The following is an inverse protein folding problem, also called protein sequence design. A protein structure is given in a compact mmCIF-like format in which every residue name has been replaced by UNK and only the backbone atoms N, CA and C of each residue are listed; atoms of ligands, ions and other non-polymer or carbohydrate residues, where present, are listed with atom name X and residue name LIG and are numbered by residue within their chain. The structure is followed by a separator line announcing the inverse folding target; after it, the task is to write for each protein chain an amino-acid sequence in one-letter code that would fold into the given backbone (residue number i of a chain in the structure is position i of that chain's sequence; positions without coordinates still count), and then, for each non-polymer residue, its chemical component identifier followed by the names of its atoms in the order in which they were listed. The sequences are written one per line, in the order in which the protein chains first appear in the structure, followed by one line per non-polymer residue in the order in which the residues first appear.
data_IF_126972429308
#
_entry.id   IF_126972429308
#
_cell.length_a   1.000
_cell.length_b   1.000
_cell.length_c   1.000
_cell.angle_alpha   90.00
_cell.angle_beta   90.00
_cell.angle_gamma   90.00
#
_symmetry.space_group_name_H-M   'P 1'
#
loop_
_entity.id
_entity.type
_entity.pdbx_description
1 polymer ?
#
# COMPACT_ATOMS: atom_id res chain seq x y z
N UNK A 1 2.02 1.14 19.38
CA UNK A 1 0.96 1.42 18.80
C UNK A 1 1.96 1.37 16.91
N UNK A 2 0.50 0.19 16.29
CA UNK A 2 1.45 0.05 15.32
C UNK A 2 1.75 0.71 14.17
N UNK A 3 2.70 0.41 14.09
CA UNK A 3 3.51 1.64 12.54
C UNK A 3 3.01 2.30 11.30
N UNK A 4 2.10 1.23 10.71
CA UNK A 4 0.92 0.71 9.53
C UNK A 4 -0.10 2.06 9.62
N UNK A 5 -0.81 1.82 11.38
CA UNK A 5 -1.72 2.56 11.42
C UNK A 5 -1.34 4.25 11.17
N UNK A 6 -0.09 4.68 11.98
CA UNK A 6 0.38 5.83 11.72
C UNK A 6 0.60 6.29 10.04
N UNK A 7 0.89 5.27 9.08
CA UNK A 7 0.88 5.87 7.74
C UNK A 7 -0.28 5.84 7.44
N UNK A 8 -1.46 5.15 7.55
CA UNK A 8 -2.48 5.05 6.90
C UNK A 8 -3.25 6.47 7.39
N UNK A 9 -3.29 7.02 8.78
CA UNK A 9 -3.72 8.44 9.21
C UNK A 9 -2.55 9.86 8.73
N UNK A 10 -1.63 9.36 8.37
CA UNK A 10 -0.52 10.35 7.48
C UNK A 10 -1.26 10.75 6.21
N UNK A 11 -1.37 9.10 5.39
CA UNK A 11 -2.22 9.23 3.87
C UNK A 11 -3.34 10.03 3.65
N UNK A 12 -3.99 9.70 4.84
CA UNK A 12 -5.56 9.78 5.06
C UNK A 12 -6.04 11.71 5.04
N UNK A 13 -4.74 12.20 5.79
CA UNK A 13 -5.04 13.96 5.73
C UNK A 13 -4.10 14.94 4.71
N UNK A 14 -3.46 14.00 4.05
CA UNK A 14 -2.82 14.93 3.18
C UNK A 14 -3.65 15.17 1.98
N UNK A 15 -3.52 16.26 1.30
CA UNK A 15 -4.63 16.98 0.54
C UNK A 15 -3.75 16.54 -0.81
N UNK A 16 -4.42 15.87 -1.61
CA UNK A 16 -3.54 14.94 -2.78
C UNK A 16 -3.34 15.83 -3.93
N UNK A 17 -2.05 15.75 -4.48
CA UNK A 17 -2.44 16.89 -6.21
C UNK A 17 -1.81 15.65 -7.53
N UNK A 18 -1.00 14.66 -7.25
CA UNK A 18 -1.19 13.97 -8.18
C UNK A 18 0.37 14.10 -8.74
N UNK A 19 0.99 15.46 -8.48
CA UNK A 19 2.01 16.04 -9.54
C UNK A 19 3.07 15.47 -8.44
N UNK A 20 4.06 15.43 -9.47
CA UNK A 20 5.68 15.05 -8.90
C UNK A 20 6.49 15.97 -8.12
N UNK A 21 6.24 17.04 -8.48
CA UNK A 21 7.03 17.92 -8.39
C UNK A 21 6.44 18.30 -6.42
N UNK A 22 4.88 18.52 -6.43
CA UNK A 22 4.08 18.82 -5.45
C UNK A 22 4.09 17.86 -4.41
N UNK A 23 4.53 16.58 -4.40
CA UNK A 23 5.10 14.89 -3.91
C UNK A 23 6.07 15.42 -3.04
N UNK A 24 7.73 15.89 -4.03
CA UNK A 24 8.83 16.14 -3.50
C UNK A 24 8.78 17.17 -2.06
N UNK A 25 7.45 18.05 -2.45
CA UNK A 25 7.36 19.34 -1.30
C UNK A 25 6.88 18.47 -0.19
N UNK A 26 6.02 18.07 -0.80
CA UNK A 26 5.06 17.33 0.37
C UNK A 26 5.82 15.93 1.10
N UNK A 27 6.44 15.98 0.16
CA UNK A 27 7.60 14.33 1.26
C UNK A 27 8.77 15.71 2.24
N UNK A 28 8.89 16.56 1.58
CA UNK A 28 9.42 17.43 2.69
C UNK A 28 9.39 17.82 4.03
N UNK A 29 7.90 18.47 3.71
CA UNK A 29 7.44 19.16 4.45
C UNK A 29 6.65 18.20 5.78
N UNK A 30 6.70 16.87 5.21
CA UNK A 30 6.30 15.55 6.43
C UNK A 30 7.35 15.41 6.72
N UNK A 31 8.90 15.99 6.83
CA UNK A 31 9.74 15.59 7.35
C UNK A 31 10.59 14.42 6.68
N UNK A 32 9.97 13.86 5.60
CA UNK A 32 10.65 12.64 5.03
C UNK A 32 11.93 12.76 4.13
N UNK A 33 12.77 11.65 4.26
CA UNK A 33 14.04 12.05 3.50
C UNK A 33 13.86 11.62 2.19
N UNK A 34 14.46 12.00 1.26
CA UNK A 34 14.65 11.63 -0.08
C UNK A 34 15.63 10.49 -0.20
N UNK A 35 15.34 9.26 -0.57
CA UNK A 35 16.27 8.13 -0.78
C UNK A 35 17.03 8.14 -2.16
N UNK A 36 15.76 8.20 -3.24
CA UNK A 36 16.28 7.68 -4.77
C UNK A 36 15.07 8.21 -5.54
N UNK A 37 15.89 8.91 -6.52
CA UNK A 37 14.72 9.45 -7.81
C UNK A 37 15.49 8.52 -8.97
N UNK A 38 14.10 8.44 -9.72
CA UNK A 38 14.67 7.68 -11.14
C UNK A 38 13.55 8.53 -12.33
N UNK A 39 13.61 8.15 -13.50
CA UNK A 39 12.20 8.43 -14.52
C UNK A 39 10.99 8.29 -14.03
N UNK A 40 10.86 7.10 -13.96
CA UNK A 40 9.51 6.36 -12.81
C UNK A 40 9.28 5.91 -11.51
N UNK A 41 10.06 6.51 -10.78
CA UNK A 41 9.93 6.45 -9.40
C UNK A 41 10.83 7.22 -8.39
N UNK A 42 10.33 8.11 -7.50
CA UNK A 42 10.59 8.42 -6.46
C UNK A 42 10.47 8.00 -5.16
N UNK A 43 11.39 8.02 -4.44
CA UNK A 43 11.65 6.78 -3.27
C UNK A 43 11.70 7.67 -2.10
N UNK A 44 11.00 8.57 -0.76
CA UNK A 44 11.33 8.87 0.43
C UNK A 44 10.76 7.97 1.42
N UNK A 45 11.85 8.18 2.45
CA UNK A 45 12.01 7.53 3.75
C UNK A 45 10.90 8.42 4.75
N UNK A 46 9.90 7.63 5.68
CA UNK A 46 9.57 8.47 6.41
C UNK A 46 10.32 8.47 8.32
N UNK A 47 9.66 9.36 8.75
CA UNK A 47 10.74 9.80 9.93
C UNK A 47 10.94 8.04 10.91
N UNK A 48 10.01 7.33 10.63
CA UNK A 48 10.22 6.20 11.23
C UNK A 48 11.18 4.66 10.33
N UNK A 49 11.25 5.62 9.15
CA UNK A 49 11.94 4.43 7.98
C UNK A 49 11.13 3.79 7.42
N UNK A 50 9.94 4.04 7.05
CA UNK A 50 9.07 3.38 5.86
C UNK A 50 9.28 3.76 4.55
N UNK A 51 9.56 3.06 3.24
CA UNK A 51 9.90 3.65 2.48
C UNK A 51 8.49 4.05 1.58
N UNK A 52 8.07 4.93 0.77
CA UNK A 52 7.18 6.10 0.25
C UNK A 52 7.43 5.70 -1.41
N UNK A 53 7.24 4.84 -1.80
CA UNK A 53 7.58 4.59 -3.18
C UNK A 53 6.43 4.98 -4.43
N UNK A 54 6.91 6.70 -4.96
CA UNK A 54 5.63 6.95 -6.21
C UNK A 54 6.18 6.61 -7.10
N UNK A 55 5.80 6.06 -7.83
CA UNK A 55 5.27 5.60 -9.41
C UNK A 55 4.89 7.36 -10.37
N UNK A 56 5.87 7.49 -11.00
CA UNK A 56 5.94 8.85 -11.57
C UNK A 56 6.08 8.25 -13.14
N UNK A 57 4.82 9.12 -14.00
CA UNK A 57 4.61 8.77 -15.78
C UNK A 57 4.69 10.34 -15.80
N UNK A 58 5.20 11.07 -16.86
CA UNK A 58 5.29 12.42 -17.35
C UNK A 58 4.50 13.39 -16.24
N UNK A 59 5.95 13.31 -15.15
CA UNK A 59 5.62 14.39 -13.95
C UNK A 59 4.19 14.35 -13.25
N UNK A 60 3.54 12.80 -13.48
CA UNK A 60 2.39 12.64 -12.79
C UNK A 60 2.60 11.58 -12.00
N UNK A 61 2.20 11.69 -10.61
CA UNK A 61 1.90 10.16 -9.51
C UNK A 61 0.78 9.98 -10.02
N UNK A 62 1.11 8.04 -10.12
CA UNK A 62 -0.04 7.43 -10.22
C UNK A 62 -0.15 6.52 -9.09
N UNK A 63 0.61 6.20 -8.15
CA UNK A 63 0.31 5.89 -7.32
C UNK A 63 1.64 6.09 -6.04
N UNK A 64 1.20 5.62 -4.96
CA UNK A 64 2.46 5.33 -4.22
C UNK A 64 2.11 3.80 -2.82
N UNK A 65 3.78 3.41 -3.00
CA UNK A 65 3.49 2.16 -2.70
C UNK A 65 4.37 2.29 -1.01
N UNK A 66 3.64 1.80 -0.30
CA UNK A 66 4.41 1.34 1.38
C UNK A 66 4.16 -0.14 1.74
N UNK A 67 5.39 -0.62 1.48
CA UNK A 67 5.55 -1.94 1.92
C UNK A 67 5.71 -2.05 3.44
N UNK A 68 5.04 -2.34 4.26
CA UNK A 68 4.87 -2.97 6.19
C UNK A 68 5.63 -4.05 6.30
N UNK A 69 5.05 -4.96 5.43
CA UNK A 69 5.21 -6.39 5.62
C UNK A 69 5.54 -7.41 4.32
N UNK A 70 6.68 -8.21 4.22
CA UNK A 70 7.08 -8.93 3.16
C UNK A 70 7.62 -10.31 3.68
N UNK A 71 7.11 -11.24 2.88
CA UNK A 71 7.71 -12.71 3.16
C UNK A 71 8.30 -12.97 1.67
N UNK A 72 9.75 -13.38 1.43
CA UNK A 72 10.40 -12.75 0.16
C UNK A 72 11.15 -14.45 -0.69
N UNK A 73 10.96 -15.38 0.67
CA UNK A 73 11.65 -17.39 0.41
C UNK A 73 10.48 -17.92 -0.01
N UNK A 74 10.00 -17.59 -1.19
CA UNK A 74 8.50 -18.23 -1.47
C UNK A 74 9.03 -19.45 -2.25
N UNK A 75 9.88 -19.57 -3.17
CA UNK A 75 10.05 -20.46 -3.87
C UNK A 75 10.66 -21.69 -3.00
N UNK A 76 11.07 -21.47 -1.76
CA UNK A 76 11.61 -22.59 -1.30
C UNK A 76 10.42 -23.43 -0.38
N UNK A 77 9.37 -22.86 -0.18
CA UNK A 77 8.25 -23.17 0.05
C UNK A 77 7.56 -24.94 -0.47
N UNK A 78 8.07 -25.73 0.36
CA UNK A 78 6.47 -26.62 -0.30
C UNK A 78 4.95 -26.75 -0.03
N UNK A 79 4.29 -27.26 -1.12
CA UNK A 79 3.26 -27.16 -1.23
C UNK A 79 2.39 -26.78 0.16
N UNK A 80 2.35 -27.07 1.24
CA UNK A 80 1.77 -27.09 2.34
C UNK A 80 2.39 -25.77 3.17
N UNK A 81 3.65 -25.84 2.84
CA UNK A 81 4.22 -24.35 3.73
C UNK A 81 3.40 -23.15 2.65
N UNK A 82 3.45 -23.36 1.62
CA UNK A 82 2.92 -22.00 0.89
C UNK A 82 1.40 -21.71 0.62
N UNK A 83 0.42 -22.89 1.14
CA UNK A 83 -0.92 -22.70 1.51
C UNK A 83 -1.22 -22.01 2.80
N UNK A 84 -0.21 -22.65 3.47
CA UNK A 84 -0.31 -22.03 5.45
C UNK A 84 -0.04 -20.67 5.43
N UNK A 85 1.00 -20.40 4.56
CA UNK A 85 1.85 -18.98 3.84
C UNK A 85 0.40 -17.37 3.24
N UNK A 86 -0.57 -18.15 2.27
CA UNK A 86 -1.64 -17.84 2.04
C UNK A 86 -2.68 -17.75 3.01
N UNK A 87 -2.94 -18.98 3.59
CA UNK A 87 -3.90 -18.28 5.32
C UNK A 87 -3.36 -17.24 6.16
N UNK A 88 -2.04 -17.78 6.48
CA UNK A 88 -1.17 -16.52 7.45
C UNK A 88 -1.05 -15.20 7.05
N UNK A 89 -1.12 -14.32 5.59
CA UNK A 89 -1.34 -13.27 5.47
C UNK A 89 -2.43 -12.83 5.02
N UNK A 90 -3.78 -13.88 4.52
CA UNK A 90 -5.01 -13.20 4.22
C UNK A 90 -5.67 -13.00 6.38
N UNK A 91 -5.31 -13.97 7.24
CA UNK A 91 -5.27 -13.43 8.35
C UNK A 91 -5.15 -12.18 9.07
N UNK A 92 -3.86 -12.29 8.45
CA UNK A 92 -3.06 -10.67 8.76
C UNK A 92 -3.62 -9.30 8.12
N UNK A 93 -4.05 -9.36 6.76
CA UNK A 93 -4.93 -8.67 6.23
C UNK A 93 -6.34 -7.89 7.11
N UNK A 94 -6.66 -9.48 7.10
CA UNK A 94 -8.23 -9.18 7.81
C UNK A 94 -7.77 -8.27 9.41
N UNK A 95 -7.02 -8.64 9.90
CA UNK A 95 -6.58 -8.24 11.37
C UNK A 95 -5.97 -6.79 11.05
N UNK A 96 -5.86 -6.08 9.99
CA UNK A 96 -5.10 -4.90 10.17
C UNK A 96 -6.37 -4.30 9.33
N UNK A 97 -7.30 -4.48 8.68
CA UNK A 97 -8.53 -3.94 8.45
C UNK A 97 -9.35 -4.09 9.68
N UNK A 98 -9.34 -4.03 10.20
CA UNK A 98 -10.07 -4.50 11.82
C UNK A 98 -9.82 -3.33 12.57
N UNK A 99 -8.07 -3.28 12.40
CA UNK A 99 -7.12 -2.30 13.33
C UNK A 99 -7.60 -0.88 12.65
N UNK A 100 -7.41 -0.59 11.35
CA UNK A 100 -7.96 0.64 10.87
C UNK A 100 -8.99 1.00 11.01
N UNK A 101 -10.24 0.56 10.81
CA UNK A 101 -11.81 0.35 11.23
C UNK A 101 -11.54 1.96 12.15
N UNK A 102 -11.14 1.70 13.24
CA UNK A 102 -11.35 2.23 14.28
C UNK A 102 -10.96 4.01 14.16
N UNK A 103 -9.83 3.77 13.01
CA UNK A 103 -8.86 5.38 12.34
C UNK A 103 -9.63 5.87 11.35
N UNK A 104 -9.99 4.85 10.20
CA UNK A 104 -10.55 5.17 9.07
C UNK A 104 -11.82 5.41 9.05
N UNK A 105 -12.68 4.43 9.83
CA UNK A 105 -14.02 4.19 9.39
C UNK A 105 -14.23 3.03 8.61
N UNK A 106 -15.06 2.46 8.46
CA UNK A 106 -14.84 1.10 7.50
C UNK A 106 -15.01 1.46 5.91
N UNK A 107 -14.15 0.22 5.43
CA UNK A 107 -13.69 0.47 4.16
C UNK A 107 -14.80 0.41 2.98
N UNK A 108 -14.57 1.12 1.75
CA UNK A 108 -15.97 1.43 1.23
C UNK A 108 -15.96 -0.15 0.12
N UNK A 109 -14.61 -0.59 0.19
CA UNK A 109 -15.13 -2.39 -0.33
C UNK A 109 -13.81 -2.90 0.27
N UNK A 110 -13.98 -3.90 0.76
CA UNK A 110 -13.02 -5.28 1.57
C UNK A 110 -13.58 -6.26 0.56
N UNK A 111 -12.69 -7.09 -0.03
CA UNK A 111 -12.87 -8.23 -0.67
C UNK A 111 -11.83 -8.71 -1.50
N UNK A 112 -11.63 -9.57 -2.23
CA UNK A 112 -10.79 -10.28 -3.43
C UNK A 112 -11.37 -10.32 -4.86
N UNK A 113 -9.75 -10.38 -5.78
CA UNK A 113 -10.22 -9.52 -7.18
C UNK A 113 -10.77 -10.33 -7.72
N UNK A 114 -11.63 -11.48 -7.23
CA UNK A 114 -12.88 -11.81 -8.10
C UNK A 114 -14.31 -11.10 -7.66
N UNK A 115 -14.46 -10.26 -6.79
CA UNK A 115 -15.49 -9.45 -6.18
C UNK A 115 -15.67 -8.77 -6.75
N UNK A 116 -17.34 -8.71 -7.16
CA UNK A 116 -18.11 -7.54 -8.08
C UNK A 116 -17.59 -5.85 -7.49
N UNK A 117 -16.75 -5.01 -8.17
CA UNK A 117 -16.09 -4.04 -7.64
C UNK A 117 -14.85 -3.77 -6.97
N UNK A 118 -14.26 -4.90 -7.36
CA UNK A 118 -12.74 -4.66 -7.36
C UNK A 118 -12.16 -3.87 -8.10
N UNK A 119 -11.28 -2.70 -8.03
CA UNK A 119 -10.81 -1.77 -8.95
C UNK A 119 -10.21 -2.35 -10.28
N UNK A 120 -10.32 -2.07 -11.02
CA UNK A 120 -10.15 -2.82 -12.78
C UNK A 120 -8.44 -2.33 -12.70
N UNK A 121 -7.55 -1.42 -11.94
CA UNK A 121 -6.14 -0.80 -12.12
C UNK A 121 -5.28 -1.42 -10.79
N UNK A 122 -6.42 -2.47 -9.98
CA UNK A 122 -5.30 -2.81 -9.08
C UNK A 122 -4.76 -4.05 -9.49
N UNK A 123 -3.45 -3.96 -8.72
CA UNK A 123 -2.94 -6.16 -8.89
C UNK A 123 -2.89 -6.26 -7.63
N UNK A 124 -4.36 -6.85 -6.86
CA UNK A 124 -3.78 -7.63 -5.27
C UNK A 124 -4.94 -8.73 -5.39
N UNK A 125 -4.47 -9.63 -4.66
CA UNK A 125 -5.39 -10.83 -4.27
C UNK A 125 -6.37 -10.54 -3.30
N UNK A 126 -6.17 -9.66 -2.62
CA UNK A 126 -7.53 -8.76 -1.17
C UNK A 126 -7.08 -7.53 -1.37
N UNK A 127 -8.28 -6.59 -1.17
CA UNK A 127 -7.93 -4.93 -1.09
C UNK A 127 -8.99 -4.55 0.22
N UNK A 128 -8.62 -3.82 0.47
CA UNK A 128 -9.74 -2.69 0.92
C UNK A 128 -9.52 -1.45 0.94
N UNK A 129 -10.38 -0.79 0.56
CA UNK A 129 -10.25 0.85 -0.03
C UNK A 129 -11.22 1.57 0.87
N UNK A 130 -10.06 2.60 1.33
CA UNK A 130 -10.82 3.97 1.91
C UNK A 130 -11.26 4.84 1.24
N UNK A 131 -12.22 6.02 0.61
CA UNK A 131 -11.57 6.89 0.15
C UNK A 131 -11.23 8.18 1.19
N UNK A 132 -10.29 8.86 0.71
CA UNK A 132 -9.86 9.95 1.30
C UNK A 132 -9.88 11.24 0.33
N UNK A 133 -8.99 12.10 0.96
CA UNK A 133 -9.00 13.69 0.46
C UNK A 133 -8.67 13.65 -0.94
N UNK A 134 -8.92 13.53 -2.04
CA UNK A 134 -8.50 13.32 -3.74
C UNK A 134 -7.91 12.26 -4.13
N UNK A 135 -8.30 11.14 -2.93
CA UNK A 135 -7.36 9.78 -3.14
C UNK A 135 -8.42 8.83 -2.67
N UNK A 136 -7.69 7.34 -3.13
CA UNK A 136 -8.49 6.20 -2.18
C UNK A 136 -6.59 5.91 -1.75
N UNK A 137 -7.20 5.28 -0.43
CA UNK A 137 -5.87 4.87 0.61
C UNK A 137 -6.29 2.99 0.39
N UNK A 138 -6.10 2.57 -0.19
CA UNK A 138 -5.94 0.59 0.19
C UNK A 138 -5.15 -0.56 1.28
N UNK A 139 -5.37 -0.70 1.70
CA UNK A 139 -5.07 -2.12 2.19
C UNK A 139 -4.92 -2.71 1.11
N UNK A 140 -3.00 -3.86 0.73
CA UNK A 140 -3.26 -4.55 -0.18
C UNK A 140 -2.97 -5.73 0.05
N UNK A 141 -3.19 -6.98 0.20
CA UNK A 141 -2.33 -8.39 0.13
C UNK A 141 -2.08 -8.67 -1.41
N UNK A 142 -0.86 -8.65 -1.43
CA UNK A 142 0.03 -9.27 -3.03
C UNK A 142 0.60 -10.56 -3.09
N UNK A 143 0.26 -11.59 -3.44
CA UNK A 143 0.88 -12.56 -4.17
C UNK A 143 0.37 -13.15 -5.32
N UNK A 144 1.43 -12.51 -6.75
CA UNK A 144 0.94 -13.23 -8.01
C UNK A 144 1.29 -14.26 -8.27
N UNK A 145 2.84 -14.65 -7.55
CA UNK A 145 2.65 -15.99 -8.10
C UNK A 145 3.54 -17.01 -6.94
N UNK A 146 4.29 -17.79 -7.07
CA UNK A 146 5.31 -18.86 -6.25
C UNK A 146 6.68 -17.90 -6.88
N UNK A 147 6.59 -17.42 -7.50
CA UNK A 147 7.99 -16.17 -8.24
C UNK A 147 8.39 -14.75 -7.21
N UNK A 148 6.72 -14.11 -6.77
CA UNK A 148 7.01 -13.25 -6.28
C UNK A 148 6.71 -13.40 -4.49
N UNK A 149 7.15 -11.92 -3.68
CA UNK A 149 6.91 -12.27 -2.42
C UNK A 149 5.86 -11.97 -1.83
N UNK A 150 5.51 -12.98 -0.66
CA UNK A 150 3.84 -12.18 -0.28
C UNK A 150 4.39 -10.98 0.13
N UNK A 151 3.21 -9.94 0.37
CA UNK A 151 3.30 -8.50 0.54
C UNK A 151 1.91 -8.08 1.64
N UNK A 152 2.35 -7.32 2.39
CA UNK A 152 1.13 -6.07 3.10
C UNK A 152 1.84 -4.93 2.48
N UNK A 153 0.95 -4.14 1.63
CA UNK A 153 1.45 -3.11 1.49
C UNK A 153 -0.16 -1.84 1.73
N UNK A 154 0.22 -0.65 2.13
CA UNK A 154 -0.80 0.03 1.21
C UNK A 154 -0.37 0.80 -0.11
N UNK A 155 -1.31 1.31 -0.79
CA UNK A 155 -1.29 2.16 -1.63
C UNK A 155 -2.38 3.21 -1.78
N UNK A 156 -1.55 4.16 -2.24
CA UNK A 156 -2.22 5.44 -2.51
C UNK A 156 -2.32 5.87 -3.67
N UNK A 157 -3.41 5.67 -4.39
CA UNK A 157 -4.01 6.27 -5.79
C UNK A 157 -5.12 7.50 -5.92
N UNK A 158 -4.84 7.90 -7.47
CA UNK A 158 -6.15 8.68 -7.54
C UNK A 158 -7.60 8.38 -7.04
N UNK A 159 -8.23 9.09 -6.60
CA UNK A 159 -9.77 8.35 -6.56
C UNK A 159 -10.61 8.19 -7.98
#
# INVERSE_FOLDING_TARGET
MSDFIKIAKVAAQIDWQWDGEWWVREASRLGFKHEKSSASLEVHADPDGNAWRARVKEGKILFIEITFEKFVDVESLSVSEYEDKVDEFFARFEAAVAELTPALGKPVFSDGAAAKGFPDDQEANWLALWRVKNARLMLEQKHESREFPFRLCFVIAPA
#
